data_IF_219204393839
#
_entry.id   IF_219204393839
#
_cell.length_a   1.000
_cell.length_b   1.000
_cell.length_c   1.000
_cell.angle_alpha   90.00
_cell.angle_beta   90.00
_cell.angle_gamma   90.00
#
_symmetry.space_group_name_H-M   'P 1'
#
loop_
_entity.id
_entity.type
_entity.pdbx_description
1 polymer ?
#
# COMPACT_ATOMS: atom_id res chain seq x y z
N UNK A 1 96.34 72.28 -90.47
CA UNK A 1 95.33 72.93 -90.49
C UNK A 1 95.71 74.81 -90.27
N UNK A 2 94.78 75.38 -90.61
CA UNK A 2 95.10 76.84 -90.54
C UNK A 2 94.00 77.81 -89.05
N UNK A 3 95.26 79.08 -88.44
CA UNK A 3 94.64 79.36 -87.56
C UNK A 3 93.66 80.21 -87.85
N UNK A 4 92.60 79.90 -87.17
CA UNK A 4 91.34 80.90 -87.43
C UNK A 4 91.30 82.14 -87.00
N UNK A 5 92.07 82.10 -86.64
CA UNK A 5 92.79 83.64 -86.40
C UNK A 5 93.44 84.37 -87.39
N UNK A 6 94.56 83.97 -87.49
CA UNK A 6 95.77 84.84 -88.63
C UNK A 6 95.59 84.14 -89.90
N UNK A 7 95.19 83.01 -90.03
CA UNK A 7 94.70 82.20 -91.44
C UNK A 7 96.50 81.50 -91.49
N UNK A 8 97.49 81.51 -91.10
CA UNK A 8 98.96 81.15 -91.29
C UNK A 8 98.69 79.70 -90.95
N UNK A 9 99.45 78.75 -91.96
CA UNK A 9 99.53 77.10 -91.64
C UNK A 9 99.91 76.95 -90.75
N UNK A 10 99.07 76.40 -89.24
CA UNK A 10 99.56 75.60 -87.82
C UNK A 10 99.91 74.18 -88.94
N UNK A 11 101.64 73.82 -88.22
CA UNK A 11 102.20 72.17 -88.50
C UNK A 11 101.55 71.28 -87.37
N UNK A 12 100.96 70.21 -87.68
CA UNK A 12 100.66 69.33 -87.03
C UNK A 12 101.36 69.21 -85.30
N UNK A 13 100.66 69.00 -84.60
CA UNK A 13 100.93 68.32 -82.79
C UNK A 13 101.25 69.91 -82.13
N UNK A 14 100.99 71.34 -82.62
CA UNK A 14 101.34 72.02 -81.68
C UNK A 14 99.68 72.92 -81.12
N UNK A 15 100.18 73.16 -79.89
CA UNK A 15 99.01 73.74 -79.08
C UNK A 15 98.47 75.28 -79.73
N UNK A 16 99.85 76.35 -79.93
CA UNK A 16 99.32 77.47 -80.41
C UNK A 16 99.86 77.79 -81.60
N UNK A 17 99.49 79.06 -81.96
CA UNK A 17 100.00 79.18 -83.19
C UNK A 17 100.80 80.69 -82.75
N UNK A 18 102.40 80.14 -83.70
CA UNK A 18 103.30 80.91 -83.95
C UNK A 18 103.27 82.07 -83.98
N UNK A 19 102.39 82.90 -84.42
CA UNK A 19 102.38 84.34 -85.15
C UNK A 19 101.27 85.11 -84.15
N UNK A 20 100.19 84.56 -83.95
CA UNK A 20 99.39 85.23 -82.97
C UNK A 20 99.26 85.08 -81.91
N UNK A 21 99.99 84.03 -81.35
CA UNK A 21 99.95 83.35 -79.99
C UNK A 21 99.23 82.57 -79.39
N UNK A 22 97.73 82.41 -80.22
CA UNK A 22 96.73 82.09 -80.37
C UNK A 22 96.25 80.36 -79.66
N UNK A 23 96.07 79.77 -78.68
CA UNK A 23 95.67 78.33 -78.51
C UNK A 23 94.78 77.81 -79.04
N UNK A 24 95.35 76.93 -79.92
CA UNK A 24 94.42 75.80 -80.60
C UNK A 24 93.57 75.09 -80.13
N UNK A 25 92.26 75.45 -79.68
CA UNK A 25 91.36 74.77 -79.11
C UNK A 25 90.48 73.12 -79.95
N UNK A 26 91.03 71.99 -79.63
CA UNK A 26 90.92 70.53 -80.37
C UNK A 26 89.28 70.45 -80.57
N UNK A 27 88.30 70.97 -79.19
CA UNK A 27 86.95 70.07 -79.33
C UNK A 27 86.14 71.17 -78.14
N UNK A 28 84.63 71.45 -79.00
CA UNK A 28 84.10 72.29 -77.74
C UNK A 28 83.34 71.37 -77.13
N UNK A 29 83.02 71.78 -75.95
CA UNK A 29 81.66 71.56 -75.13
C UNK A 29 81.87 70.31 -74.52
N UNK A 30 82.48 70.82 -73.15
CA UNK A 30 82.61 69.99 -71.94
C UNK A 30 82.22 70.27 -70.69
N UNK A 31 80.81 70.52 -69.92
CA UNK A 31 80.90 71.22 -68.81
C UNK A 31 80.30 69.92 -67.48
N UNK A 32 81.89 70.19 -66.70
CA UNK A 32 81.69 68.55 -66.13
C UNK A 32 80.88 68.61 -64.34
N UNK A 33 80.47 69.83 -63.99
CA UNK A 33 79.66 69.68 -62.58
C UNK A 33 78.52 69.81 -62.56
N UNK A 34 78.14 70.25 -64.14
CA UNK A 34 76.38 70.43 -64.50
C UNK A 34 76.13 68.84 -64.21
N UNK A 35 76.52 68.17 -64.94
CA UNK A 35 76.14 66.84 -65.16
C UNK A 35 76.26 66.06 -63.74
N UNK A 36 77.38 66.04 -62.96
CA UNK A 36 77.60 65.36 -61.70
C UNK A 36 76.39 65.64 -61.09
N UNK A 37 75.34 66.76 -60.46
CA UNK A 37 74.43 67.51 -60.25
C UNK A 37 73.24 66.59 -60.36
N UNK A 38 72.91 66.80 -61.96
CA UNK A 38 71.50 65.91 -63.12
C UNK A 38 71.85 64.71 -62.20
N UNK A 39 73.07 63.58 -62.29
CA UNK A 39 73.06 62.37 -61.65
C UNK A 39 72.27 62.21 -60.50
N UNK A 40 73.16 63.18 -59.57
CA UNK A 40 72.57 62.61 -58.10
C UNK A 40 71.35 63.21 -58.14
N UNK A 41 70.18 64.10 -58.52
CA UNK A 41 69.04 64.07 -58.34
C UNK A 41 68.16 63.17 -58.99
N UNK A 42 69.21 62.83 -60.39
CA UNK A 42 67.94 61.79 -60.85
C UNK A 42 68.17 60.11 -60.05
N UNK A 43 69.21 60.38 -59.50
CA UNK A 43 70.03 59.01 -58.73
C UNK A 43 68.80 59.58 -57.17
N UNK A 44 68.58 60.50 -56.58
CA UNK A 44 67.72 60.60 -55.68
C UNK A 44 66.18 60.68 -55.84
N UNK A 45 65.67 60.77 -56.84
CA UNK A 45 64.27 60.90 -57.49
C UNK A 45 64.10 59.19 -57.98
N UNK A 46 65.04 58.54 -58.06
CA UNK A 46 64.57 57.10 -58.63
C UNK A 46 64.54 56.30 -56.92
N UNK A 47 65.60 56.78 -56.28
CA UNK A 47 65.75 56.05 -54.54
C UNK A 47 64.71 56.46 -54.00
N UNK A 48 63.32 57.88 -54.36
CA UNK A 48 62.67 57.65 -53.49
C UNK A 48 61.16 57.59 -54.53
N UNK A 49 61.52 57.36 -55.76
CA UNK A 49 60.04 56.96 -56.95
C UNK A 49 60.11 55.14 -55.86
N UNK A 50 61.50 53.99 -55.57
CA UNK A 50 61.41 53.19 -55.58
C UNK A 50 60.73 52.98 -53.86
N UNK A 51 61.18 53.61 -53.38
CA UNK A 51 61.04 54.03 -52.09
C UNK A 51 59.16 54.16 -51.77
N UNK A 52 58.54 55.02 -52.67
CA UNK A 52 57.42 55.23 -52.81
C UNK A 52 56.36 53.89 -53.35
N UNK A 53 57.26 53.18 -54.56
CA UNK A 53 56.87 52.00 -54.46
C UNK A 53 56.49 50.67 -53.77
N UNK A 54 57.87 50.72 -52.84
CA UNK A 54 57.75 50.00 -51.85
C UNK A 54 56.85 49.82 -50.95
N UNK A 55 56.75 50.96 -50.23
CA UNK A 55 55.48 51.94 -49.47
C UNK A 55 54.20 51.44 -49.78
N UNK A 56 54.01 51.72 -51.21
CA UNK A 56 52.72 50.99 -52.04
C UNK A 56 52.51 49.28 -52.41
N UNK A 57 53.72 48.82 -52.49
CA UNK A 57 53.57 47.38 -52.48
C UNK A 57 53.26 46.97 -50.88
N UNK A 58 54.34 47.14 -49.94
CA UNK A 58 53.85 47.06 -48.65
C UNK A 58 52.51 47.49 -47.71
N UNK A 59 51.93 48.65 -48.39
CA UNK A 59 50.40 49.25 -48.21
C UNK A 59 49.21 47.82 -48.73
N UNK A 60 49.65 47.68 -50.23
CA UNK A 60 48.70 46.35 -50.56
C UNK A 60 48.87 44.83 -50.01
N UNK A 61 50.09 44.66 -49.77
CA UNK A 61 50.41 44.02 -48.99
C UNK A 61 49.79 43.69 -47.42
N UNK A 62 50.05 44.87 -47.11
CA UNK A 62 49.47 44.43 -45.50
C UNK A 62 47.61 44.84 -45.32
N UNK A 63 47.20 45.47 -46.25
CA UNK A 63 45.79 45.60 -46.77
C UNK A 63 45.28 43.88 -47.41
N UNK A 64 45.67 42.95 -48.13
CA UNK A 64 45.40 41.91 -48.68
C UNK A 64 45.76 41.07 -47.62
N UNK A 65 46.68 41.14 -46.25
CA UNK A 65 46.58 40.35 -45.11
C UNK A 65 45.38 40.84 -43.47
N UNK A 66 45.47 41.97 -44.09
CA UNK A 66 44.03 42.71 -43.00
C UNK A 66 42.48 41.30 -43.72
N UNK A 67 42.54 41.20 -45.44
CA UNK A 67 41.29 40.90 -46.13
C UNK A 67 41.72 39.19 -45.47
N UNK A 68 42.53 38.52 -45.74
CA UNK A 68 42.89 37.63 -45.26
C UNK A 68 42.44 37.08 -43.47
N UNK A 69 42.62 37.87 -43.29
CA UNK A 69 42.53 37.98 -41.46
C UNK A 69 40.92 38.19 -41.42
N UNK A 70 40.40 38.73 -41.66
CA UNK A 70 38.82 38.84 -41.72
C UNK A 70 38.32 38.22 -42.54
N UNK A 71 38.53 37.35 -43.65
CA UNK A 71 37.95 36.09 -44.33
C UNK A 71 38.20 34.73 -43.13
N UNK A 72 39.45 34.70 -42.61
CA UNK A 72 39.66 33.70 -41.69
C UNK A 72 38.62 33.75 -40.55
N UNK A 73 39.00 34.87 -39.90
CA UNK A 73 37.57 35.44 -38.76
C UNK A 73 36.43 35.27 -39.34
N UNK A 74 35.62 35.60 -40.12
CA UNK A 74 34.18 35.20 -40.77
C UNK A 74 34.09 33.88 -41.13
N UNK A 75 34.99 33.35 -41.63
CA UNK A 75 35.29 31.76 -41.54
C UNK A 75 34.49 30.69 -40.19
N UNK A 76 35.87 31.26 -39.46
CA UNK A 76 35.68 31.05 -38.36
C UNK A 76 34.36 31.28 -37.50
N UNK A 77 33.84 32.40 -37.62
CA UNK A 77 32.68 32.90 -36.91
C UNK A 77 31.84 31.89 -37.82
N UNK A 78 31.14 31.66 -38.79
CA UNK A 78 30.26 30.71 -39.46
C UNK A 78 30.53 29.17 -39.02
N UNK A 79 31.56 28.84 -39.42
CA UNK A 79 31.51 27.60 -38.64
C UNK A 79 31.41 27.18 -37.32
N UNK A 80 31.78 28.08 -36.27
CA UNK A 80 31.26 27.87 -34.50
C UNK A 80 29.36 28.32 -34.72
N UNK A 81 28.89 29.20 -35.32
CA UNK A 81 27.83 29.41 -35.72
C UNK A 81 27.36 28.15 -35.89
N UNK A 82 27.34 27.55 -37.38
CA UNK A 82 26.76 26.19 -37.93
C UNK A 82 26.69 25.18 -36.67
N UNK A 83 27.95 24.79 -35.89
CA UNK A 83 27.84 24.35 -35.01
C UNK A 83 26.91 24.68 -34.08
N UNK A 84 26.43 25.65 -33.65
CA UNK A 84 25.62 26.40 -32.60
C UNK A 84 24.12 25.87 -32.97
N UNK A 85 23.96 25.99 -34.40
CA UNK A 85 22.10 25.96 -34.83
C UNK A 85 22.72 24.28 -34.90
N UNK A 86 23.55 23.34 -35.27
CA UNK A 86 23.54 22.17 -35.16
C UNK A 86 23.33 21.25 -33.62
N UNK A 87 23.57 22.01 -32.43
CA UNK A 87 23.28 21.42 -31.23
C UNK A 87 21.91 22.01 -30.59
N UNK A 88 21.73 23.18 -30.60
CA UNK A 88 20.53 23.66 -31.13
C UNK A 88 19.36 22.96 -31.51
N UNK A 89 19.45 22.22 -32.93
CA UNK A 89 18.68 21.80 -33.66
C UNK A 89 18.48 20.37 -33.14
N UNK A 90 19.71 19.80 -32.33
CA UNK A 90 20.51 18.33 -31.63
C UNK A 90 19.17 18.21 -30.37
N UNK A 91 18.99 19.50 -29.58
CA UNK A 91 18.37 20.18 -28.30
C UNK A 91 17.02 19.77 -28.85
N UNK A 92 16.75 20.53 -30.07
CA UNK A 92 15.08 20.50 -30.28
C UNK A 92 14.25 19.35 -30.03
N UNK A 93 15.12 18.42 -31.32
CA UNK A 93 15.01 17.42 -31.58
C UNK A 93 14.92 16.43 -30.51
N UNK A 94 15.86 16.30 -29.30
CA UNK A 94 16.04 15.82 -27.99
C UNK A 94 14.40 16.26 -27.35
N UNK A 95 13.99 18.03 -27.61
CA UNK A 95 12.97 18.01 -26.35
C UNK A 95 12.03 17.20 -27.40
N UNK A 96 11.83 17.61 -28.21
CA UNK A 96 10.87 17.08 -29.59
C UNK A 96 10.27 15.72 -29.22
N UNK A 97 11.47 14.53 -29.02
CA UNK A 97 11.12 13.53 -28.45
C UNK A 97 10.86 12.97 -26.91
N UNK A 98 11.54 13.67 -26.38
CA UNK A 98 11.51 13.52 -24.85
C UNK A 98 9.63 13.60 -24.34
N UNK A 99 9.61 15.14 -25.15
CA UNK A 99 7.94 15.21 -25.10
C UNK A 99 7.10 14.35 -25.92
N UNK A 100 7.17 13.97 -26.56
CA UNK A 100 6.32 12.39 -27.24
C UNK A 100 6.56 11.01 -26.47
N UNK A 101 8.13 10.88 -26.06
CA UNK A 101 7.85 9.81 -24.90
C UNK A 101 7.48 9.98 -23.70
N UNK A 102 6.91 11.47 -22.93
CA UNK A 102 6.66 11.54 -21.87
C UNK A 102 4.92 11.41 -21.52
N UNK A 103 4.95 11.51 -22.83
CA UNK A 103 3.40 11.35 -23.04
C UNK A 103 2.63 10.01 -23.86
N UNK A 104 3.45 9.19 -23.59
CA UNK A 104 3.70 7.64 -24.53
C UNK A 104 3.31 6.68 -23.45
N UNK A 105 1.82 6.20 -23.18
CA UNK A 105 1.71 5.29 -22.07
C UNK A 105 2.47 4.12 -21.73
N UNK A 106 2.59 3.45 -23.59
CA UNK A 106 3.03 2.02 -23.46
C UNK A 106 5.10 2.67 -23.16
N UNK A 107 5.29 3.56 -23.96
CA UNK A 107 6.90 3.98 -23.34
C UNK A 107 7.25 4.21 -21.45
N UNK A 108 6.29 4.63 -20.99
CA UNK A 108 6.65 5.07 -19.82
C UNK A 108 6.14 3.55 -18.82
N UNK A 109 5.65 2.97 -19.48
CA UNK A 109 5.54 1.48 -18.75
C UNK A 109 6.62 0.40 -18.80
N UNK A 110 7.08 0.51 -20.00
CA UNK A 110 8.28 -0.12 -20.48
C UNK A 110 9.86 0.25 -19.61
N UNK A 111 9.81 1.62 -19.57
CA UNK A 111 10.93 2.50 -18.74
C UNK A 111 10.85 2.07 -17.31
N UNK A 112 9.53 2.34 -16.78
CA UNK A 112 9.58 1.42 -15.29
C UNK A 112 9.51 0.51 -15.12
N UNK A 113 9.33 -0.63 -15.83
CA UNK A 113 9.66 -2.18 -16.03
C UNK A 113 11.19 -2.05 -16.33
N UNK A 114 11.77 -1.58 -16.81
CA UNK A 114 13.12 -1.80 -17.27
C UNK A 114 13.97 -1.19 -15.94
N UNK A 115 13.33 -0.12 -15.46
CA UNK A 115 14.19 0.06 -13.89
C UNK A 115 13.89 -0.53 -12.46
N UNK A 116 12.36 -0.78 -12.56
CA UNK A 116 12.26 -2.27 -11.63
C UNK A 116 13.02 -2.98 -11.33
N UNK A 117 13.07 -3.70 -12.49
CA UNK A 117 13.95 -4.51 -12.88
C UNK A 117 15.53 -4.44 -12.66
N UNK A 118 16.17 -3.71 -12.53
CA UNK A 118 17.39 -2.79 -12.41
C UNK A 118 17.59 -2.51 -10.80
N UNK A 119 16.44 -2.58 -10.02
CA UNK A 119 16.60 -1.89 -8.81
C UNK A 119 16.35 -1.05 -8.55
N UNK A 120 16.09 0.14 -9.89
CA UNK A 120 16.23 1.02 -9.53
C UNK A 120 14.53 2.09 -9.33
N UNK A 121 14.35 1.80 -7.90
CA UNK A 121 13.09 2.26 -7.66
C UNK A 121 12.37 3.02 -7.85
N UNK A 122 13.30 4.02 -7.25
CA UNK A 122 12.63 5.99 -7.61
C UNK A 122 12.84 6.35 -9.24
N UNK A 123 13.48 5.70 -9.79
CA UNK A 123 13.55 6.15 -11.40
C UNK A 123 11.95 5.15 -11.73
N UNK A 124 11.95 4.13 -11.45
CA UNK A 124 10.66 3.26 -11.86
C UNK A 124 9.06 4.04 -11.55
N UNK A 125 9.23 4.40 -10.17
CA UNK A 125 8.24 5.16 -9.53
C UNK A 125 7.80 6.35 -10.57
N UNK A 126 8.86 7.01 -11.18
CA UNK A 126 8.37 8.53 -11.82
C UNK A 126 8.17 7.69 -13.12
N UNK A 127 8.45 6.39 -13.95
CA UNK A 127 7.92 6.14 -15.30
C UNK A 127 6.54 5.72 -14.80
N UNK A 128 6.05 4.72 -13.58
CA UNK A 128 5.01 4.37 -13.62
C UNK A 128 3.89 5.45 -13.37
N UNK A 129 4.44 6.06 -12.33
CA UNK A 129 3.48 7.05 -11.72
C UNK A 129 3.00 8.08 -13.05
N UNK A 130 3.96 8.69 -14.01
CA UNK A 130 3.39 9.06 -15.41
C UNK A 130 2.72 8.04 -15.71
N UNK A 131 3.01 6.96 -15.88
CA UNK A 131 1.76 6.14 -17.05
C UNK A 131 1.08 5.98 -16.16
N UNK A 132 0.30 6.20 -15.01
CA UNK A 132 -1.01 5.82 -14.29
C UNK A 132 -1.83 6.99 -14.50
N UNK A 133 -1.01 8.36 -14.31
CA UNK A 133 -1.27 9.90 -15.18
C UNK A 133 -2.14 9.88 -16.41
N UNK A 134 -1.85 9.28 -17.06
CA UNK A 134 -2.01 9.03 -18.99
C UNK A 134 -2.86 8.39 -18.82
N UNK A 135 -2.92 7.00 -18.11
CA UNK A 135 -4.56 6.22 -18.19
C UNK A 135 -4.59 5.75 -16.32
N UNK A 136 -5.28 5.97 -15.69
CA UNK A 136 -5.96 5.87 -14.51
C UNK A 136 -6.96 4.55 -14.28
N UNK A 137 -7.41 3.74 -15.16
CA UNK A 137 -8.15 2.68 -15.19
C UNK A 137 -7.07 1.62 -16.00
N UNK A 138 -5.53 1.73 -16.20
CA UNK A 138 -4.77 0.23 -16.35
C UNK A 138 -4.61 -0.31 -14.85
N UNK A 139 -5.25 -2.00 -14.85
CA UNK A 139 -4.76 -1.86 -13.84
C UNK A 139 -3.08 -2.62 -13.50
N UNK A 140 -2.80 -3.09 -14.90
CA UNK A 140 -1.94 -3.39 -15.11
C UNK A 140 -0.92 -2.73 -14.49
N UNK A 141 -0.94 -1.21 -14.81
CA UNK A 141 -0.37 -0.01 -14.33
C UNK A 141 -0.09 0.14 -12.95
N UNK A 142 -1.14 0.33 -12.36
CA UNK A 142 -1.56 0.36 -10.79
C UNK A 142 -0.76 -0.53 -9.95
N UNK A 143 -0.89 -2.67 -10.57
CA UNK A 143 -0.42 -3.17 -10.06
C UNK A 143 1.39 -2.88 -9.41
N UNK A 144 1.68 -2.25 -10.77
CA UNK A 144 3.38 -2.20 -10.64
C UNK A 144 3.60 -1.00 -10.23
N UNK A 145 2.70 0.24 -10.27
CA UNK A 145 3.19 1.05 -9.10
C UNK A 145 2.94 0.68 -7.83
N UNK A 146 2.11 0.03 -6.90
CA UNK A 146 1.95 -0.62 -6.17
C UNK A 146 3.57 -1.97 -5.77
N UNK A 147 3.75 -2.25 -6.56
CA UNK A 147 4.89 -2.99 -6.29
C UNK A 147 6.04 -2.22 -6.08
N UNK A 148 6.23 -0.99 -7.34
CA UNK A 148 7.17 -0.23 -6.71
C UNK A 148 6.92 0.93 -5.66
N UNK A 149 5.86 1.14 -4.98
CA UNK A 149 5.49 1.51 -3.53
C UNK A 149 6.11 1.11 -2.70
N UNK A 150 5.96 -0.35 -2.41
CA UNK A 150 6.06 -1.34 -1.53
C UNK A 150 7.83 -1.41 -1.17
N UNK A 151 8.34 -1.57 -2.60
CA UNK A 151 9.95 -1.44 -2.82
C UNK A 151 10.26 -0.03 -2.03
N UNK A 152 9.39 1.16 -2.33
CA UNK A 152 10.09 2.67 -1.46
C UNK A 152 9.76 2.19 0.03
N UNK A 153 8.91 1.50 0.65
CA UNK A 153 8.46 1.37 2.00
C UNK A 153 7.34 2.51 1.78
N UNK A 154 6.77 3.04 0.65
CA UNK A 154 5.37 3.99 0.60
C UNK A 154 4.06 2.85 0.78
N UNK A 155 4.30 2.36 1.69
CA UNK A 155 3.01 1.02 1.96
C UNK A 155 1.72 1.72 2.01
N UNK A 156 1.52 2.58 2.57
CA UNK A 156 0.25 3.23 2.75
C UNK A 156 -0.33 3.68 1.07
N UNK A 157 0.58 3.85 0.33
CA UNK A 157 0.19 4.29 -1.27
C UNK A 157 0.03 2.85 -1.56
N UNK A 158 0.64 2.36 -1.38
CA UNK A 158 0.79 0.97 -2.21
C UNK A 158 -1.13 0.24 -1.60
N UNK A 159 -1.06 0.16 -0.52
CA UNK A 159 -2.46 -0.44 -0.36
C UNK A 159 -3.81 0.45 -0.96
N UNK A 160 -3.91 1.91 -0.83
CA UNK A 160 -4.39 2.62 -1.51
C UNK A 160 -4.67 2.34 -2.83
N UNK A 161 -3.52 2.14 -3.70
CA UNK A 161 -3.42 1.61 -5.57
C UNK A 161 -4.11 0.62 -5.44
N UNK A 162 -3.68 -0.61 -4.38
CA UNK A 162 -4.41 -2.17 -4.77
C UNK A 162 -6.17 -1.69 -4.62
N UNK A 163 -6.52 -1.26 -3.26
CA UNK A 163 -7.47 -1.15 -3.31
C UNK A 163 -8.58 -0.46 -4.23
N UNK A 164 -7.52 0.66 -4.76
CA UNK A 164 -8.26 1.22 -6.57
C UNK A 164 -8.38 0.34 -7.77
N UNK A 165 -6.68 -0.40 -7.78
CA UNK A 165 -6.99 -1.34 -8.97
C UNK A 165 -7.83 -2.69 -8.69
N UNK A 166 -8.43 -3.46 -6.90
CA UNK A 166 -9.91 -4.32 -6.94
C UNK A 166 -10.68 -3.43 -7.11
N UNK A 167 -11.00 -2.48 -6.64
CA UNK A 167 -12.13 -1.33 -7.30
C UNK A 167 -12.89 -1.37 -9.15
N UNK A 168 -11.62 -1.37 -10.14
CA UNK A 168 -11.46 -1.27 -11.35
C UNK A 168 -11.84 -2.46 -11.69
N UNK A 169 -11.28 -3.57 -11.47
CA UNK A 169 -11.33 -5.28 -11.63
C UNK A 169 -11.12 -5.88 -10.38
N UNK A 170 -12.67 -6.17 -10.15
CA UNK A 170 -12.59 -6.73 -8.60
C UNK A 170 -12.72 -8.62 -9.09
N UNK A 171 -12.34 -8.62 -10.17
CA UNK A 171 -11.71 -10.19 -10.36
C UNK A 171 -10.43 -10.47 -10.40
N UNK A 172 -9.61 -9.27 -10.07
CA UNK A 172 -8.07 -9.14 -10.65
C UNK A 172 -7.16 -9.97 -9.33
N UNK A 173 -6.63 -11.02 -9.77
CA UNK A 173 -6.32 -12.20 -8.32
C UNK A 173 -5.34 -11.43 -7.64
N UNK A 174 -4.39 -10.87 -8.98
CA UNK A 174 -2.82 -10.51 -8.81
C UNK A 174 -2.68 -8.63 -7.89
N UNK A 175 -4.24 -7.88 -7.98
CA UNK A 175 -3.95 -7.17 -6.60
C UNK A 175 -5.00 -7.59 -5.46
N UNK A 176 -5.49 -8.87 -5.16
CA UNK A 176 -5.48 -9.53 -3.92
C UNK A 176 -4.56 -10.03 -3.78
N UNK A 177 -3.68 -10.66 -4.38
CA UNK A 177 -2.79 -11.83 -3.57
C UNK A 177 -1.48 -10.57 -3.37
N UNK A 178 -0.89 -9.59 -3.83
CA UNK A 178 -0.11 -8.27 -3.77
C UNK A 178 -0.93 -7.68 -2.19
N UNK A 179 -2.05 -7.21 -2.27
CA UNK A 179 -2.62 -6.54 -1.05
C UNK A 179 -2.92 -7.50 0.81
N UNK A 180 -3.11 -8.86 -0.15
CA UNK A 180 -2.90 -9.89 1.14
C UNK A 180 -1.79 -9.96 1.45
N UNK A 181 -0.80 -9.73 0.33
CA UNK A 181 0.62 -9.97 0.92
C UNK A 181 1.35 -9.17 1.70
N UNK A 182 0.39 -7.68 1.46
CA UNK A 182 1.07 -6.97 2.34
C UNK A 182 0.87 -6.86 3.67
N UNK A 183 -0.82 -7.03 3.88
CA UNK A 183 -1.62 -7.29 4.97
C UNK A 183 -0.41 -8.12 6.14
N UNK A 184 -0.06 -9.38 5.51
CA UNK A 184 0.12 -10.18 6.34
C UNK A 184 1.73 -10.12 6.95
N UNK A 185 2.28 -9.41 5.69
CA UNK A 185 3.50 -8.62 5.74
C UNK A 185 3.68 -8.14 7.04
N UNK A 186 2.65 -6.88 7.24
CA UNK A 186 2.39 -5.98 7.94
C UNK A 186 2.10 -6.21 9.79
N UNK A 187 1.70 -7.60 9.92
CA UNK A 187 1.12 -8.39 11.10
C UNK A 187 -0.51 -7.90 10.99
N UNK A 188 -1.46 -7.33 10.03
CA UNK A 188 -2.81 -7.29 10.01
C UNK A 188 -3.34 -8.03 9.01
N UNK A 189 -3.65 -9.46 10.03
CA UNK A 189 -4.29 -10.50 9.61
C UNK A 189 -6.14 -10.11 9.02
N UNK A 190 -6.34 -9.11 10.41
CA UNK A 190 -7.78 -8.43 10.11
C UNK A 190 -8.30 -7.94 9.35
N UNK A 191 -7.15 -7.03 8.01
CA UNK A 191 -7.62 -6.22 7.14
C UNK A 191 -7.87 -7.40 6.10
N UNK A 192 -7.20 -8.45 5.98
CA UNK A 192 -6.73 -9.61 4.98
C UNK A 192 -8.62 -10.11 5.23
N UNK A 193 -9.51 -10.44 6.67
CA UNK A 193 -10.24 -10.85 6.57
C UNK A 193 -11.21 -9.82 6.42
N UNK A 194 -11.28 -8.78 6.45
CA UNK A 194 -12.60 -7.43 5.69
C UNK A 194 -11.85 -7.43 4.14
N UNK A 195 -10.92 -7.44 3.92
CA UNK A 195 -10.93 -7.19 1.92
C UNK A 195 -11.24 -8.83 1.47
N UNK A 196 -11.62 -10.06 2.44
CA UNK A 196 -12.13 -10.97 1.27
C UNK A 196 -13.52 -11.47 1.93
N UNK A 197 -14.43 -10.67 3.11
CA UNK A 197 -15.39 -10.42 3.79
C UNK A 197 -15.84 -9.31 2.53
N UNK A 198 -15.88 -8.96 2.35
CA UNK A 198 -16.09 -7.47 1.09
C UNK A 198 -15.80 -8.16 -0.29
N UNK A 199 -15.30 -9.09 -0.72
CA UNK A 199 -15.43 -9.63 -2.18
C UNK A 199 -16.47 -11.11 -2.07
N UNK A 200 -17.35 -10.61 -2.98
CA UNK A 200 -18.43 -11.37 -3.48
C UNK A 200 -18.22 -12.25 -4.77
N UNK A 201 -16.85 -12.29 -5.27
CA UNK A 201 -16.26 -12.79 -6.14
C UNK A 201 -16.09 -14.17 -5.77
N UNK A 202 -16.72 -15.93 -5.74
CA UNK A 202 -16.57 -16.77 -5.56
C UNK A 202 -15.37 -17.54 -6.30
N UNK A 203 -14.81 -17.04 -7.23
CA UNK A 203 -13.83 -17.49 -8.18
C UNK A 203 -12.89 -16.83 -7.15
N UNK A 204 -12.59 -15.31 -6.56
CA UNK A 204 -11.21 -14.88 -5.82
C UNK A 204 -11.50 -15.72 -4.00
N UNK A 205 -12.34 -15.92 -3.87
CA UNK A 205 -12.71 -16.11 -2.54
C UNK A 205 -12.18 -18.03 -2.44
N UNK A 206 -12.33 -18.27 -3.12
CA UNK A 206 -11.95 -19.77 -3.57
C UNK A 206 -10.47 -20.23 -3.53
N UNK A 207 -9.17 -18.89 -4.57
CA UNK A 207 -8.42 -19.08 -4.84
C UNK A 207 -7.55 -18.68 -3.27
N UNK A 208 -8.30 -17.59 -2.38
CA UNK A 208 -7.74 -17.34 -1.02
C UNK A 208 -8.03 -18.23 -0.06
N UNK A 209 -8.88 -19.54 -0.08
CA UNK A 209 -9.54 -20.02 0.65
C UNK A 209 -9.05 -20.54 2.08
N UNK A 210 -7.95 -20.05 2.01
CA UNK A 210 -6.64 -20.72 3.20
C UNK A 210 -6.54 -19.32 3.30
N UNK A 211 -6.88 -17.90 3.80
CA UNK A 211 -7.40 -17.04 4.27
C UNK A 211 -8.18 -16.82 4.85
N UNK A 212 -9.20 -17.35 4.32
CA UNK A 212 -10.71 -17.56 5.05
C UNK A 212 -11.00 -18.54 6.43
N UNK A 213 -10.98 -17.78 7.44
CA UNK A 213 -11.19 -18.24 8.98
C UNK A 213 -12.39 -19.33 8.58
N UNK A 214 -12.75 -20.51 9.31
CA UNK A 214 -14.10 -21.03 9.29
C UNK A 214 -14.99 -20.76 10.73
N UNK A 215 -15.95 -20.55 10.78
CA UNK A 215 -16.60 -20.33 11.83
C UNK A 215 -16.32 -21.62 12.98
N UNK A 216 -16.30 -21.68 14.63
CA UNK A 216 -16.16 -22.78 15.17
C UNK A 216 -17.81 -23.28 15.29
N UNK A 217 -17.66 -24.43 15.30
CA UNK A 217 -19.17 -25.56 15.50
C UNK A 217 -19.39 -26.03 16.79
N UNK A 218 -20.79 -25.77 17.37
CA UNK A 218 -20.98 -25.82 18.60
C UNK A 218 -21.52 -27.40 18.54
N UNK A 219 -21.22 -28.18 19.48
CA UNK A 219 -22.19 -29.36 19.74
C UNK A 219 -23.63 -29.46 19.76
N UNK A 220 -24.16 -28.57 20.87
CA UNK A 220 -25.41 -28.62 20.96
C UNK A 220 -25.60 -27.25 20.18
N UNK A 221 -27.46 -27.24 20.38
CA UNK A 221 -27.95 -26.08 19.74
C UNK A 221 -28.27 -24.69 20.76
N UNK A 222 -28.43 -23.93 20.24
CA UNK A 222 -28.76 -22.69 21.71
C UNK A 222 -30.33 -23.41 21.57
N UNK A 223 -31.04 -22.81 23.09
CA UNK A 223 -32.04 -22.92 23.50
C UNK A 223 -31.99 -23.58 25.40
N UNK A 224 -33.25 -23.85 25.65
CA UNK A 224 -33.41 -24.32 26.80
C UNK A 224 -33.42 -25.83 26.88
N UNK A 225 -32.72 -26.48 27.97
CA UNK A 225 -32.73 -27.68 28.18
C UNK A 225 -33.04 -27.65 30.18
N UNK A 226 -33.54 -29.42 30.24
CA UNK A 226 -33.95 -29.33 31.40
C UNK A 226 -33.16 -30.26 32.78
N UNK A 227 -32.04 -30.75 31.61
CA UNK A 227 -30.49 -31.01 32.50
C UNK A 227 -29.29 -30.38 31.94
N UNK A 228 -28.22 -30.95 33.08
CA UNK A 228 -26.97 -29.97 33.07
C UNK A 228 -26.64 -31.03 31.21
N UNK A 229 -25.75 -30.24 30.96
CA UNK A 229 -25.62 -30.50 29.31
C UNK A 229 -24.13 -30.15 29.45
N UNK A 230 -23.07 -30.81 28.65
CA UNK A 230 -21.76 -29.91 28.01
C UNK A 230 -21.46 -29.95 26.81
N UNK A 231 -20.83 -29.05 26.79
CA UNK A 231 -20.72 -28.24 25.31
C UNK A 231 -19.72 -28.56 24.83
N UNK A 232 -19.14 -28.81 23.30
CA UNK A 232 -17.96 -29.20 22.53
C UNK A 232 -18.25 -28.13 21.71
N UNK A 233 -16.49 -27.64 21.10
CA UNK A 233 -16.41 -27.07 20.04
C UNK A 233 -15.35 -27.25 19.21
N UNK A 234 -15.54 -27.42 18.13
CA UNK A 234 -14.74 -27.58 17.25
C UNK A 234 -14.57 -27.07 15.76
N UNK A 235 -13.57 -27.02 15.48
CA UNK A 235 -13.31 -26.49 14.24
C UNK A 235 -12.90 -27.40 12.78
N UNK A 236 -13.10 -27.25 11.53
CA UNK A 236 -13.50 -28.37 10.63
C UNK A 236 -11.64 -27.96 9.93
N UNK A 237 -11.18 -27.23 10.19
CA UNK A 237 -9.67 -26.92 9.62
C UNK A 237 -8.77 -27.60 10.96
N UNK A 238 -7.56 -28.47 10.42
CA UNK A 238 -6.69 -29.31 11.36
C UNK A 238 -5.99 -27.69 11.90
N UNK A 239 -5.31 -27.36 13.19
CA UNK A 239 -4.18 -26.55 13.55
C UNK A 239 -5.42 -25.59 13.76
N UNK A 240 -6.77 -25.22 13.65
CA UNK A 240 -7.35 -24.08 14.43
C UNK A 240 -7.05 -23.92 15.68
N UNK A 241 -7.29 -22.95 16.29
CA UNK A 241 -7.64 -22.01 17.70
C UNK A 241 -8.95 -22.04 18.05
N UNK A 242 -9.38 -22.27 18.82
CA UNK A 242 -10.97 -21.68 19.42
C UNK A 242 -10.62 -20.53 20.64
N UNK A 243 -11.05 -19.24 20.44
CA UNK A 243 -11.20 -18.82 21.38
C UNK A 243 -12.49 -18.01 21.63
N UNK A 244 -13.26 -18.50 23.19
CA UNK A 244 -14.37 -18.30 23.37
C UNK A 244 -14.46 -17.05 24.82
N UNK A 245 -15.89 -16.81 24.97
CA UNK A 245 -16.43 -16.31 26.33
C UNK A 245 -17.51 -16.78 26.97
N UNK A 246 -18.13 -16.53 28.32
CA UNK A 246 -19.07 -17.41 28.78
C UNK A 246 -19.97 -16.30 29.42
N UNK A 247 -18.90 -14.78 29.51
CA UNK A 247 -19.82 -13.76 29.53
C UNK A 247 -20.96 -13.17 29.00
N UNK A 248 -20.67 -13.23 27.38
CA UNK A 248 -21.09 -12.39 26.38
C UNK A 248 -20.77 -11.34 25.96
N UNK A 249 -19.11 -11.42 26.52
CA UNK A 249 -17.83 -10.47 26.21
C UNK A 249 -17.81 -11.03 24.65
N UNK A 250 -17.10 -10.47 23.53
CA UNK A 250 -16.64 -10.50 22.52
C UNK A 250 -15.16 -11.45 22.47
N UNK A 251 -15.02 -12.54 21.88
CA UNK A 251 -13.58 -13.25 22.19
C UNK A 251 -12.76 -12.47 21.33
N UNK A 252 -11.22 -12.09 21.59
CA UNK A 252 -10.68 -11.85 21.42
C UNK A 252 -9.03 -13.36 21.57
N UNK A 253 -8.01 -12.90 20.65
CA UNK A 253 -6.84 -13.61 21.50
C UNK A 253 -6.17 -13.82 21.95
N UNK A 254 -6.52 -12.87 23.12
CA UNK A 254 -6.74 -13.09 24.65
C UNK A 254 -7.42 -13.57 25.70
N UNK A 255 -8.23 -14.05 25.23
CA UNK A 255 -9.83 -14.92 25.84
C UNK A 255 -9.21 -16.41 25.82
N UNK A 256 -10.17 -17.13 26.40
CA UNK A 256 -10.00 -18.44 26.76
C UNK A 256 -9.82 -19.26 25.54
N UNK A 257 -8.89 -19.89 26.01
CA UNK A 257 -8.68 -21.27 24.63
C UNK A 257 -9.24 -21.97 24.63
N UNK A 258 -9.97 -22.62 23.81
CA UNK A 258 -10.68 -23.77 24.05
C UNK A 258 -9.88 -25.05 23.59
N UNK A 259 -9.36 -25.82 25.45
CA UNK A 259 -8.78 -27.17 25.48
C UNK A 259 -10.12 -28.23 26.00
N UNK A 260 -11.17 -27.90 26.76
CA UNK A 260 -11.58 -28.98 27.15
C UNK A 260 -13.05 -28.72 27.26
N UNK A 261 -14.15 -29.04 27.41
CA UNK A 261 -15.51 -29.38 26.98
C UNK A 261 -16.01 -28.21 27.89
N UNK A 262 -17.42 -27.22 27.99
CA UNK A 262 -17.82 -26.81 28.31
C UNK A 262 -18.96 -27.00 29.33
N UNK A 263 -18.90 -26.91 30.36
CA UNK A 263 -19.95 -27.85 31.53
C UNK A 263 -21.22 -26.64 31.79
N UNK A 264 -22.20 -26.78 31.12
CA UNK A 264 -23.46 -25.44 31.48
C UNK A 264 -24.06 -25.84 32.85
N UNK A 265 -24.37 -24.93 33.36
CA UNK A 265 -24.86 -25.03 34.54
C UNK A 265 -26.30 -24.44 34.91
N UNK A 266 -27.43 -24.50 35.74
CA UNK A 266 -28.70 -23.82 35.87
C UNK A 266 -27.89 -22.50 35.78
N UNK A 267 -29.82 -21.76 35.00
CA UNK A 267 -29.05 -20.47 34.82
C UNK A 267 -28.59 -20.18 33.25
N UNK A 268 -28.56 -18.90 32.71
CA UNK A 268 -28.65 -18.37 31.32
C UNK A 268 -27.15 -18.49 31.33
N UNK A 269 -26.62 -18.61 30.27
CA UNK A 269 -25.04 -18.85 29.65
C UNK A 269 -25.51 -18.41 28.21
N UNK A 270 -24.57 -16.91 28.23
CA UNK A 270 -23.91 -16.57 26.94
C UNK A 270 -22.52 -16.91 26.54
N UNK A 271 -22.39 -18.17 25.03
CA UNK A 271 -20.54 -18.77 24.80
C UNK A 271 -20.85 -17.87 23.25
N UNK A 272 -20.12 -17.25 23.06
CA UNK A 272 -19.01 -16.25 21.87
C UNK A 272 -18.04 -17.10 21.69
N UNK A 273 -18.36 -17.61 20.46
CA UNK A 273 -16.74 -18.21 20.36
C UNK A 273 -16.04 -17.63 18.20
N UNK A 274 -14.44 -17.86 18.76
CA UNK A 274 -14.22 -17.49 17.19
C UNK A 274 -12.81 -18.20 17.04
N UNK A 275 -12.88 -18.57 15.49
CA UNK A 275 -11.40 -19.42 15.15
C UNK A 275 -10.42 -18.50 15.21
N UNK A 276 -9.55 -18.81 15.37
CA UNK A 276 -7.97 -17.93 14.72
C UNK A 276 -7.40 -19.15 13.79
N UNK A 277 -7.16 -19.42 12.69
CA UNK A 277 -6.37 -19.94 11.72
C UNK A 277 -5.26 -20.10 11.95
N UNK A 278 -4.30 -21.34 10.99
CA UNK A 278 -2.87 -20.96 11.73
C UNK A 278 -1.69 -19.48 10.98
N UNK A 279 -2.82 -18.83 10.05
CA UNK A 279 -1.84 -17.65 9.58
C UNK A 279 -2.44 -16.11 10.94
N UNK A 280 -3.18 -16.52 12.04
CA UNK A 280 -3.75 -15.57 12.62
C UNK A 280 -4.68 -14.65 12.53
N UNK A 281 -5.73 -15.24 10.33
CA UNK A 281 -6.58 -15.03 10.94
C UNK A 281 -7.83 -15.29 11.28
N UNK A 282 -8.61 -14.38 12.01
CA UNK A 282 -10.11 -14.14 12.70
C UNK A 282 -11.25 -14.80 11.77
N UNK A 283 -12.15 -15.80 12.79
CA UNK A 283 -13.64 -15.85 11.70
C UNK A 283 -14.49 -15.25 12.54
N UNK A 284 -15.68 -14.87 12.09
CA UNK A 284 -16.87 -14.06 12.29
C UNK A 284 -16.98 -14.77 13.94
N UNK A 285 -17.33 -13.92 14.58
CA UNK A 285 -17.95 -14.37 16.33
C UNK A 285 -19.51 -14.98 16.02
N UNK A 286 -19.43 -16.39 16.56
CA UNK A 286 -20.35 -17.48 16.39
C UNK A 286 -20.91 -16.62 18.01
N UNK A 287 -22.30 -16.63 18.35
CA UNK A 287 -22.93 -16.22 19.28
C UNK A 287 -24.03 -17.25 19.84
N UNK A 288 -24.14 -18.15 20.74
CA UNK A 288 -25.04 -19.33 21.10
C UNK A 288 -25.79 -18.25 23.01
N UNK A 289 -27.06 -18.49 23.47
CA UNK A 289 -27.31 -18.69 24.54
C UNK A 289 -28.02 -20.29 24.79
N UNK A 290 -27.88 -20.38 26.24
CA UNK A 290 -27.83 -21.86 26.48
C UNK A 290 -28.54 -21.32 28.06
N UNK A 291 -30.28 -21.77 28.20
CA UNK A 291 -30.51 -21.68 29.82
C UNK A 291 -31.28 -23.07 30.04
N UNK A 292 -30.09 -23.42 31.07
CA UNK A 292 -30.70 -24.64 31.61
C UNK A 292 -31.62 -24.23 33.03
N UNK A 293 -32.59 -25.03 33.21
CA UNK A 293 -33.63 -24.77 34.17
C UNK A 293 -34.18 -25.81 34.09
N UNK A 294 -34.03 -26.41 35.27
CA UNK A 294 -34.89 -27.29 36.00
C UNK A 294 -35.93 -27.49 36.13
N UNK A 295 -37.11 -28.49 35.15
CA UNK A 295 -38.77 -28.38 36.15
C UNK A 295 -39.08 -28.78 37.32
N UNK A 296 -40.00 -28.20 37.82
CA UNK A 296 -40.53 -28.71 39.24
C UNK A 296 -41.41 -30.12 39.04
N UNK A 297 -40.64 -31.15 39.90
CA UNK A 297 -41.42 -32.19 39.94
C UNK A 297 -43.44 -32.04 40.25
N UNK A 298 -43.48 -33.85 39.37
CA UNK A 298 -45.17 -33.38 40.00
C UNK A 298 -45.86 -33.25 40.91
N UNK A 299 -46.75 -32.68 41.31
CA UNK A 299 -48.02 -32.88 42.31
C UNK A 299 -47.68 -34.25 43.08
N UNK A 300 -47.44 -34.31 44.83
CA UNK A 300 -47.81 -35.76 45.29
C UNK A 300 -48.81 -36.27 44.98
N UNK A 301 -48.49 -37.61 45.07
CA UNK A 301 -50.34 -38.10 45.17
C UNK A 301 -50.20 -38.67 46.38
N UNK A 302 -51.63 -38.50 47.14
CA UNK A 302 -51.48 -38.71 48.40
C UNK A 302 -52.93 -39.55 48.59
N UNK A 303 -52.77 -40.55 49.67
CA UNK A 303 -53.17 -41.83 49.85
C UNK A 303 -53.59 -41.88 51.28
N UNK A 304 -55.28 -41.82 51.73
CA UNK A 304 -56.31 -42.42 50.75
C UNK A 304 -56.88 -41.17 50.11
N UNK A 305 -57.87 -41.58 49.20
CA UNK A 305 -58.34 -39.95 49.00
C UNK A 305 -59.20 -39.71 49.22
N UNK A 306 -59.68 -38.10 49.39
CA UNK A 306 -60.58 -37.25 50.07
C UNK A 306 -61.84 -38.09 50.53
N UNK A 307 -62.06 -38.08 51.57
CA UNK A 307 -63.48 -39.13 52.39
C UNK A 307 -63.73 -38.48 53.67
N UNK A 308 -64.60 -39.11 53.79
CA UNK A 308 -65.23 -39.82 55.76
C UNK A 308 -64.68 -40.86 56.38
N UNK A 309 -64.00 -40.67 57.40
CA UNK A 309 -63.04 -42.01 58.63
C UNK A 309 -63.79 -41.80 59.33
N UNK A 310 -63.95 -43.33 59.93
CA UNK A 310 -63.78 -43.12 61.56
C UNK A 310 -62.95 -43.61 62.17
N UNK A 311 -63.22 -43.34 63.75
CA UNK A 311 -61.94 -43.75 64.47
C UNK A 311 -61.28 -45.32 64.30
N UNK A 312 -61.93 -46.08 64.15
CA UNK A 312 -62.23 -47.39 63.87
C UNK A 312 -61.36 -47.47 62.62
N UNK A 313 -61.19 -47.20 61.62
CA UNK A 313 -60.64 -47.27 59.77
C UNK A 313 -59.18 -47.26 60.56
N UNK A 314 -58.55 -47.25 59.58
CA UNK A 314 -56.99 -47.00 58.90
C UNK A 314 -57.19 -45.41 58.70
N UNK A 315 -56.13 -44.61 59.67
CA UNK A 315 -56.53 -43.14 59.82
C UNK A 315 -55.42 -42.25 59.09
N UNK A 316 -54.11 -43.38 58.23
CA UNK A 316 -52.72 -42.95 58.11
C UNK A 316 -53.00 -42.04 57.06
N UNK A 317 -52.18 -41.12 56.28
CA UNK A 317 -51.97 -40.64 55.12
C UNK A 317 -50.94 -40.47 54.82
N UNK A 318 -50.52 -41.31 53.85
CA UNK A 318 -49.52 -41.00 52.69
C UNK A 318 -49.36 -40.58 51.64
N UNK A 319 -47.77 -40.09 51.77
CA UNK A 319 -47.75 -39.11 50.62
C UNK A 319 -46.54 -40.46 49.98
N UNK A 320 -46.59 -40.28 48.36
CA UNK A 320 -45.94 -41.09 47.45
C UNK A 320 -44.88 -39.94 47.40
N UNK A 321 -43.66 -40.59 47.59
CA UNK A 321 -42.22 -39.49 47.28
C UNK A 321 -41.98 -40.33 46.21
N UNK A 322 -41.66 -39.48 45.01
CA UNK A 322 -40.51 -40.58 43.90
C UNK A 322 -39.12 -40.08 44.48
N UNK A 323 -38.25 -40.99 43.74
CA UNK A 323 -37.12 -41.36 44.41
C UNK A 323 -36.52 -39.57 43.86
N UNK A 324 -35.25 -39.29 45.13
CA UNK A 324 -34.34 -38.15 45.14
C UNK A 324 -35.66 -36.93 45.32
N UNK A 325 -36.89 -37.12 45.79
CA UNK A 325 -37.73 -36.23 46.31
C UNK A 325 -37.90 -36.03 47.47
N UNK A 326 -38.40 -34.95 48.42
CA UNK A 326 -38.30 -34.46 50.02
C UNK A 326 -39.89 -34.32 49.68
N UNK A 327 -40.90 -34.86 50.57
CA UNK A 327 -42.10 -34.00 50.90
C UNK A 327 -42.49 -33.59 51.95
N UNK A 328 -43.38 -31.82 52.22
CA UNK A 328 -43.30 -31.37 53.10
C UNK A 328 -45.17 -31.29 53.02
N UNK A 329 -45.59 -31.19 54.42
CA UNK A 329 -47.30 -31.40 54.55
C UNK A 329 -47.47 -30.07 55.89
N UNK A 330 -48.70 -29.88 55.45
CA UNK A 330 -49.34 -28.86 56.79
C UNK A 330 -50.72 -29.29 56.38
N UNK A 331 -51.80 -29.06 57.72
CA UNK A 331 -53.08 -28.83 57.66
C UNK A 331 -53.98 -27.80 57.74
N UNK A 332 -54.86 -27.40 56.33
CA UNK A 332 -55.33 -26.11 56.52
C UNK A 332 -54.95 -25.00 55.62
N UNK A 333 -53.51 -25.09 55.20
CA UNK A 333 -53.26 -23.96 54.59
C UNK A 333 -51.95 -24.69 53.47
N UNK A 334 -51.17 -24.01 52.56
CA UNK A 334 -50.58 -24.97 51.42
C UNK A 334 -49.41 -24.80 52.11
N UNK A 335 -48.46 -25.73 52.46
CA UNK A 335 -47.10 -26.26 52.88
C UNK A 335 -46.46 -25.61 52.23
N UNK A 336 -44.80 -25.10 52.49
CA UNK A 336 -43.68 -24.39 52.53
C UNK A 336 -42.99 -25.36 52.96
N UNK A 337 -41.19 -25.25 52.10
CA UNK A 337 -40.20 -25.54 52.86
C UNK A 337 -39.72 -25.71 54.19
N UNK A 338 -40.54 -24.51 54.98
CA UNK A 338 -40.21 -24.30 56.75
C UNK A 338 -41.74 -25.32 57.56
N UNK A 339 -42.23 -25.84 56.99
CA UNK A 339 -43.39 -26.77 57.63
C UNK A 339 -42.71 -28.48 57.14
N UNK A 340 -43.70 -29.27 58.21
CA UNK A 340 -43.19 -30.66 58.54
C UNK A 340 -42.92 -31.79 57.50
N UNK A 341 -41.45 -32.02 57.62
CA UNK A 341 -40.94 -32.95 56.54
C UNK A 341 -41.80 -34.37 56.84
N UNK A 342 -42.18 -35.26 55.64
CA UNK A 342 -42.90 -36.27 55.64
C UNK A 342 -41.61 -37.62 55.52
N UNK A 343 -42.07 -38.68 57.00
CA UNK A 343 -41.09 -39.33 56.70
C UNK A 343 -41.66 -40.76 56.25
N UNK A 344 -41.52 -41.71 55.53
CA UNK A 344 -42.00 -42.46 55.09
C UNK A 344 -41.89 -43.78 56.11
N UNK A 345 -41.50 -43.80 57.25
CA UNK A 345 -41.13 -44.50 58.66
C UNK A 345 -42.64 -44.26 59.15
N UNK A 346 -43.04 -43.08 59.38
CA UNK A 346 -44.11 -42.40 59.99
C UNK A 346 -45.42 -41.95 59.43
N UNK A 347 -46.38 -42.63 58.89
CA UNK A 347 -47.15 -41.79 58.47
C UNK A 347 -48.39 -40.87 59.51
N UNK A 348 -48.78 -39.77 58.50
CA UNK A 348 -49.89 -38.58 59.19
C UNK A 348 -50.72 -39.01 59.27
N UNK A 349 -51.21 -38.64 60.52
CA UNK A 349 -52.52 -39.02 61.66
C UNK A 349 -53.71 -38.30 60.99
N UNK A 350 -54.80 -38.35 60.43
CA UNK A 350 -55.96 -37.28 60.30
C UNK A 350 -55.77 -37.27 61.44
N UNK A 351 -56.50 -35.59 61.25
CA UNK A 351 -56.96 -34.79 62.55
C UNK A 351 -58.66 -34.73 62.64
N UNK A 352 -59.06 -35.05 63.99
CA UNK A 352 -60.43 -34.92 64.31
C UNK A 352 -61.45 -33.84 63.62
N UNK A 353 -62.43 -33.59 63.11
CA UNK A 353 -62.88 -32.41 62.23
C UNK A 353 -62.91 -33.01 60.65
N UNK A 354 -63.07 -31.79 60.21
CA UNK A 354 -62.71 -31.87 58.50
C UNK A 354 -61.75 -30.74 58.51
N UNK A 355 -60.70 -31.40 57.73
CA UNK A 355 -59.12 -30.67 57.46
C UNK A 355 -58.85 -31.22 56.24
N UNK A 356 -58.40 -30.46 55.51
CA UNK A 356 -57.67 -30.16 54.29
C UNK A 356 -56.32 -30.64 54.25
N UNK A 357 -55.63 -31.77 53.93
CA UNK A 357 -54.23 -31.83 54.32
C UNK A 357 -53.98 -31.49 52.73
N UNK A 358 -52.65 -30.67 53.04
CA UNK A 358 -51.86 -30.12 51.54
C UNK A 358 -50.53 -30.66 51.59
N UNK A 359 -49.43 -31.09 50.73
CA UNK A 359 -48.59 -31.49 50.27
C UNK A 359 -47.56 -30.49 49.18
N UNK A 360 -46.75 -30.83 48.77
CA UNK A 360 -45.75 -30.67 48.08
C UNK A 360 -43.97 -31.36 48.34
N UNK A 361 -43.94 -31.35 47.28
CA UNK A 361 -42.08 -31.95 46.65
C UNK A 361 -41.21 -31.13 46.46
N UNK A 362 -39.93 -31.32 47.48
CA UNK A 362 -39.11 -30.70 46.58
C UNK A 362 -38.24 -31.37 46.07
N UNK A 363 -37.27 -31.47 44.91
CA UNK A 363 -36.63 -31.98 44.28
C UNK A 363 -35.12 -31.79 45.06
N UNK A 364 -34.00 -32.35 44.33
CA UNK A 364 -31.96 -32.57 45.02
C UNK A 364 -31.86 -31.11 44.28
N UNK A 365 -32.74 -30.27 43.15
CA UNK A 365 -32.43 -29.10 42.94
C UNK A 365 -33.53 -28.00 43.49
N UNK A 366 -34.15 -28.38 44.20
CA UNK A 366 -34.72 -27.16 45.07
C UNK A 366 -36.32 -26.62 44.43
N UNK A 367 -36.74 -27.57 43.51
CA UNK A 367 -37.57 -27.11 42.50
C UNK A 367 -38.86 -27.53 43.60
N UNK A 368 -39.99 -26.85 43.47
CA UNK A 368 -41.14 -26.94 44.84
C UNK A 368 -41.95 -27.44 43.43
N UNK A 369 -42.65 -28.76 43.46
CA UNK A 369 -44.15 -28.97 43.03
C UNK A 369 -45.03 -28.18 43.29
N UNK A 370 -45.96 -28.31 42.18
CA UNK A 370 -47.94 -27.50 42.67
C UNK A 370 -48.19 -28.95 44.25
N UNK A 371 -48.49 -27.71 44.99
CA UNK A 371 -49.79 -28.61 46.16
C UNK A 371 -50.54 -29.73 45.69
N UNK A 372 -50.19 -30.52 46.12
CA UNK A 372 -51.29 -31.82 46.41
C UNK A 372 -52.20 -31.60 47.24
N UNK A 373 -53.48 -32.10 47.78
CA UNK A 373 -54.29 -31.75 48.27
C UNK A 373 -55.60 -33.06 48.80
N UNK A 374 -55.80 -33.17 49.80
CA UNK A 374 -56.83 -34.39 50.13
C UNK A 374 -58.10 -33.67 51.22
N UNK A 375 -59.39 -33.97 51.06
CA UNK A 375 -60.31 -33.26 52.26
C UNK A 375 -60.52 -34.66 53.08
N UNK A 376 -60.24 -34.60 54.42
CA UNK A 376 -60.80 -35.83 55.39
C UNK A 376 -61.22 -35.24 56.59
N UNK A 377 -62.56 -35.92 56.91
CA UNK A 377 -63.79 -35.63 57.54
C UNK A 377 -63.56 -37.07 58.49
N UNK A 378 -62.73 -36.97 59.85
CA UNK A 378 -62.64 -37.99 60.95
C UNK A 378 -63.69 -37.95 62.13
N UNK A 379 -65.01 -38.63 62.14
CA UNK A 379 -65.55 -38.70 63.27
C UNK A 379 -65.26 -39.86 64.15
N UNK A 380 -66.15 -40.13 65.20
CA UNK A 380 -66.17 -41.41 66.45
C UNK A 380 -67.03 -42.51 65.44
N UNK A 381 -66.28 -43.75 66.06
CA UNK A 381 -66.99 -44.79 65.32
C UNK A 381 -68.36 -44.96 66.45
N UNK A 382 -69.38 -45.37 65.83
CA UNK A 382 -70.62 -45.24 66.85
C UNK A 382 -70.58 -46.70 67.14
#
# INVERSE_FOLDING_TARGET
MRCSNCGEPIEEGRLFCLNCGQEVQWVPDYDSFGDYMVQEKLKKEKEQAEAAAARKRAAIAAENRRRKKAKKKRMILVSVAGVLVLVAAGLFFKLGMDKKNYNDFDYQIRMADTAFSNHKYEESYKFVERAVSLDDSDVDAKLLLAQVQVKLEKTDQAIKTLQDAIRLEPDNQSAYNQLIKIYMENDQPDEVKNLLDSCDNDDILNKFSAYISKNPVFSLPDGSYDEPKTLSLYSKEDEDQIYYTTDGTDPTSSSNLYTDSIALKEGQTIIKAVTVNKKGITSDIVSKTYTIAYEAPDPPQISPSSGSFTTDMDTNIYIIVPKGCRAYYAFDKKPTIADELYQEDQPVKMLKGTHTFYAILVDEHNKVSSPGSAIYKLTEAK
#
